data_IF_522401830298
#
_entry.id   IF_522401830298
#
_cell.length_a   1.000
_cell.length_b   1.000
_cell.length_c   1.000
_cell.angle_alpha   90.00
_cell.angle_beta   90.00
_cell.angle_gamma   90.00
#
_symmetry.space_group_name_H-M   'P 1'
#
loop_
_entity.id
_entity.type
_entity.pdbx_description
1 polymer ?
#
# COMPACT_ATOMS: atom_id res chain seq x y z
N UNK A 1 14.94 -13.20 -60.95
CA UNK A 1 14.14 -12.28 -61.99
C UNK A 1 13.73 -10.90 -61.11
N UNK A 2 13.15 -11.11 -59.89
CA UNK A 2 12.29 -10.41 -59.29
C UNK A 2 13.29 -8.81 -58.72
N UNK A 3 14.49 -9.66 -58.12
CA UNK A 3 15.38 -8.87 -57.63
C UNK A 3 16.37 -7.61 -58.69
N UNK A 4 16.37 -8.26 -60.18
CA UNK A 4 16.76 -7.64 -60.95
C UNK A 4 15.93 -6.50 -61.52
N UNK A 5 14.38 -7.11 -61.83
CA UNK A 5 13.45 -6.33 -61.67
C UNK A 5 13.48 -4.84 -61.20
N UNK A 6 13.49 -5.25 -59.71
CA UNK A 6 13.27 -4.54 -58.30
C UNK A 6 14.50 -3.11 -58.40
N UNK A 7 15.89 -3.52 -58.56
CA UNK A 7 16.97 -3.12 -58.94
C UNK A 7 16.80 -2.22 -60.27
N UNK A 8 16.37 -2.02 -61.39
CA UNK A 8 16.49 -1.45 -62.06
C UNK A 8 14.88 -0.31 -62.28
N UNK A 9 14.56 -0.57 -61.31
CA UNK A 9 12.96 0.47 -61.11
C UNK A 9 11.83 -0.24 -61.74
N UNK A 10 11.65 -1.06 -62.32
CA UNK A 10 10.54 -1.88 -63.03
C UNK A 10 9.40 -2.63 -61.86
N UNK A 11 9.82 -2.92 -61.06
CA UNK A 11 8.98 -3.54 -60.07
C UNK A 11 9.06 -2.72 -58.54
N UNK A 12 7.91 -3.13 -58.02
CA UNK A 12 7.77 -2.18 -56.56
C UNK A 12 8.50 -3.77 -55.45
N UNK A 13 9.24 -3.33 -54.87
CA UNK A 13 9.28 -4.48 -53.33
C UNK A 13 7.96 -4.75 -53.12
N UNK A 14 7.90 -6.21 -52.58
CA UNK A 14 6.41 -6.23 -52.00
C UNK A 14 6.77 -6.09 -50.48
N UNK A 15 5.56 -5.58 -49.89
CA UNK A 15 5.64 -4.56 -48.48
C UNK A 15 4.17 -5.32 -48.11
N UNK A 16 4.50 -5.42 -46.55
CA UNK A 16 3.14 -6.28 -46.29
C UNK A 16 3.20 -5.24 -44.50
N UNK A 17 1.90 -4.78 -44.62
CA UNK A 17 1.92 -3.88 -43.20
C UNK A 17 0.24 -4.40 -42.74
N UNK A 18 -0.15 -4.49 -41.29
CA UNK A 18 -1.12 -4.60 -40.74
C UNK A 18 -1.94 -3.24 -39.85
N UNK A 19 -3.76 -3.61 -40.29
CA UNK A 19 -4.36 -2.50 -39.45
C UNK A 19 -4.17 -1.90 -38.87
N UNK A 20 -3.76 -2.97 -37.40
CA UNK A 20 -3.14 -2.43 -36.00
C UNK A 20 -2.01 -3.09 -35.79
N UNK A 21 -0.77 -2.51 -35.38
CA UNK A 21 0.46 -2.97 -34.95
C UNK A 21 0.12 -2.77 -33.22
N UNK A 22 -0.34 -2.77 -32.67
CA UNK A 22 -0.84 -3.12 -31.13
C UNK A 22 -2.27 -3.52 -30.92
N UNK A 23 -2.22 -4.58 -30.40
CA UNK A 23 -3.70 -5.14 -30.01
C UNK A 23 -4.01 -5.62 -28.29
N UNK A 24 -4.83 -4.93 -27.81
CA UNK A 24 -5.26 -5.13 -26.10
C UNK A 24 -6.28 -5.56 -26.18
N UNK A 25 -6.17 -6.44 -25.16
CA UNK A 25 -7.30 -7.34 -25.00
C UNK A 25 -7.56 -7.46 -23.67
N UNK A 26 -8.77 -7.95 -23.65
CA UNK A 26 -8.97 -8.11 -21.69
C UNK A 26 -8.93 -9.66 -21.16
N UNK A 27 -8.64 -9.76 -19.50
CA UNK A 27 -8.12 -10.73 -19.42
C UNK A 27 -9.06 -11.52 -19.06
N UNK A 28 -10.31 -11.69 -19.82
CA UNK A 28 -11.53 -12.55 -20.39
C UNK A 28 -11.08 -13.01 -21.76
N UNK A 29 -10.58 -12.30 -22.32
CA UNK A 29 -10.06 -13.41 -23.85
C UNK A 29 -10.08 -14.27 -23.99
N UNK A 30 -10.41 -15.21 -24.57
CA UNK A 30 -10.47 -16.73 -25.05
C UNK A 30 -10.69 -16.81 -26.21
N UNK A 31 -10.08 -17.70 -26.66
CA UNK A 31 -10.86 -18.28 -28.30
C UNK A 31 -9.64 -17.58 -29.46
N UNK A 32 -10.51 -17.71 -30.61
CA UNK A 32 -9.80 -17.35 -32.05
C UNK A 32 -9.91 -15.75 -31.94
N UNK A 33 -9.09 -14.96 -32.47
CA UNK A 33 -8.92 -13.53 -32.91
C UNK A 33 -8.08 -13.56 -34.18
N UNK A 34 -8.00 -12.14 -35.12
CA UNK A 34 -8.16 -12.42 -35.91
C UNK A 34 -7.55 -10.91 -36.28
N UNK A 35 -5.92 -10.84 -37.43
CA UNK A 35 -5.23 -10.33 -37.59
C UNK A 35 -5.44 -10.01 -39.21
N UNK A 36 -5.57 -8.47 -39.42
CA UNK A 36 -5.64 -8.56 -40.99
C UNK A 36 -4.81 -7.80 -41.23
N UNK A 37 -3.48 -9.10 -42.59
CA UNK A 37 -2.35 -8.61 -43.52
C UNK A 37 -2.86 -8.17 -44.37
N UNK A 38 -1.88 -6.60 -44.71
CA UNK A 38 -2.50 -6.45 -45.80
C UNK A 38 -1.04 -6.53 -47.24
N UNK A 39 -0.97 -6.80 -48.16
CA UNK A 39 -0.80 -6.80 -49.23
C UNK A 39 0.06 -5.49 -50.27
N UNK A 40 0.70 -4.62 -50.36
CA UNK A 40 0.94 -4.04 -51.16
C UNK A 40 2.01 -4.47 -52.56
N UNK A 41 1.83 -4.84 -53.55
CA UNK A 41 2.73 -5.07 -54.86
C UNK A 41 2.23 -5.98 -55.24
N UNK A 42 2.87 -7.22 -56.16
CA UNK A 42 2.89 -8.26 -56.45
C UNK A 42 3.93 -9.26 -56.72
N UNK A 43 3.80 -10.02 -56.64
CA UNK A 43 5.17 -10.72 -56.43
C UNK A 43 4.36 -12.63 -55.59
N UNK A 44 5.66 -13.31 -55.31
CA UNK A 44 5.43 -14.56 -54.53
C UNK A 44 5.54 -14.27 -53.24
N UNK A 45 4.44 -14.72 -52.84
CA UNK A 45 4.23 -14.86 -50.93
C UNK A 45 4.66 -15.56 -50.71
N UNK A 46 5.57 -15.73 -49.66
CA UNK A 46 6.45 -16.42 -48.65
C UNK A 46 6.66 -15.97 -47.27
N UNK A 47 5.51 -16.30 -46.35
CA UNK A 47 5.86 -15.50 -44.91
C UNK A 47 5.79 -16.46 -44.10
N UNK A 48 6.98 -16.11 -43.27
CA UNK A 48 7.20 -17.17 -41.85
C UNK A 48 6.15 -16.94 -40.61
N UNK A 49 5.80 -16.75 -39.83
CA UNK A 49 4.77 -16.48 -38.71
C UNK A 49 5.58 -17.19 -37.40
N UNK A 50 6.26 -16.09 -36.88
CA UNK A 50 6.64 -16.90 -35.31
C UNK A 50 5.79 -15.85 -34.77
N UNK A 51 4.95 -16.51 -33.66
CA UNK A 51 4.50 -15.82 -32.14
C UNK A 51 5.44 -16.10 -31.00
N UNK A 52 5.93 -14.96 -30.11
CA UNK A 52 6.50 -14.95 -28.65
C UNK A 52 5.57 -14.65 -27.74
N UNK A 53 5.66 -15.32 -27.00
CA UNK A 53 3.97 -15.83 -25.61
C UNK A 53 3.59 -17.19 -25.29
N UNK A 54 3.45 -17.67 -24.24
CA UNK A 54 3.00 -18.49 -24.45
C UNK A 54 1.35 -19.17 -24.22
N UNK A 55 1.07 -17.66 -24.08
CA UNK A 55 -0.62 -17.62 -24.21
C UNK A 55 -0.89 -17.39 -25.64
N UNK A 56 -0.31 -16.86 -26.67
CA UNK A 56 -0.51 -17.32 -28.41
C UNK A 56 -0.52 -17.99 -28.95
N UNK A 57 -1.12 -18.80 -29.74
CA UNK A 57 -1.52 -20.07 -30.68
C UNK A 57 -1.61 -19.44 -31.70
N UNK A 58 -0.40 -19.44 -33.06
CA UNK A 58 -1.03 -19.35 -33.97
C UNK A 58 -1.57 -20.17 -34.89
N UNK A 59 -2.39 -20.03 -35.50
CA UNK A 59 -3.48 -21.43 -36.55
C UNK A 59 -2.37 -21.46 -37.17
N UNK A 60 -1.32 -20.95 -38.37
CA UNK A 60 -0.34 -21.29 -39.00
C UNK A 60 0.70 -20.67 -38.76
N UNK A 61 2.09 -21.68 -39.12
CA UNK A 61 3.26 -20.81 -39.15
C UNK A 61 3.93 -20.21 -40.32
N UNK A 62 3.13 -20.76 -41.52
CA UNK A 62 3.72 -19.86 -42.86
C UNK A 62 2.22 -19.62 -43.61
N UNK A 63 2.70 -18.53 -44.39
CA UNK A 63 1.37 -18.01 -44.86
C UNK A 63 1.82 -18.04 -46.56
N UNK A 64 1.17 -18.37 -47.77
CA UNK A 64 1.18 -18.57 -49.30
C UNK A 64 0.10 -17.73 -50.07
N UNK A 65 0.61 -17.60 -51.31
CA UNK A 65 -0.44 -16.85 -51.86
C UNK A 65 -2.07 -17.07 -51.75
N UNK A 66 -2.21 -18.64 -51.74
CA UNK A 66 -3.67 -18.88 -50.85
C UNK A 66 -4.19 -18.19 -49.98
N UNK A 67 -3.70 -17.92 -49.00
CA UNK A 67 -3.96 -17.56 -47.83
C UNK A 67 -4.24 -15.72 -47.87
N UNK A 68 -4.15 -15.20 -48.93
CA UNK A 68 -4.57 -13.67 -49.27
C UNK A 68 -5.81 -13.93 -50.38
N UNK A 69 -6.89 -12.99 -49.79
CA UNK A 69 -8.16 -12.86 -50.99
C UNK A 69 -7.56 -11.31 -51.69
N UNK A 70 -7.27 -11.48 -52.64
CA UNK A 70 -6.81 -10.15 -53.36
C UNK A 70 -5.44 -9.51 -52.65
N UNK A 71 -5.75 -8.51 -51.64
CA UNK A 71 -4.63 -8.05 -51.35
C UNK A 71 -4.33 -8.13 -49.56
N UNK A 72 -5.39 -8.93 -48.64
CA UNK A 72 -5.78 -9.13 -47.31
C UNK A 72 -5.62 -10.47 -47.14
N UNK A 73 -5.24 -10.86 -46.10
CA UNK A 73 -5.20 -11.97 -45.34
C UNK A 73 -5.94 -11.42 -44.13
N UNK A 74 -6.96 -12.32 -43.82
CA UNK A 74 -7.29 -12.65 -42.43
C UNK A 74 -6.39 -14.04 -41.40
N UNK A 75 -5.60 -13.50 -40.83
CA UNK A 75 -4.77 -14.37 -40.04
C UNK A 75 -5.38 -14.93 -38.83
N UNK A 76 -5.79 -15.66 -38.50
CA UNK A 76 -6.07 -16.32 -36.86
C UNK A 76 -5.23 -16.80 -36.08
N UNK A 77 -5.27 -16.40 -34.31
CA UNK A 77 -4.53 -17.12 -34.02
C UNK A 77 -5.22 -17.11 -32.51
N UNK A 78 -4.75 -17.87 -31.33
CA UNK A 78 -5.96 -18.43 -30.41
C UNK A 78 -5.18 -18.18 -29.08
N UNK A 79 -5.97 -17.08 -28.14
CA UNK A 79 -5.60 -16.91 -27.16
C UNK A 79 -5.61 -17.78 -26.10
N UNK A 80 -4.74 -18.12 -25.08
CA UNK A 80 -4.61 -19.58 -24.26
C UNK A 80 -4.39 -18.77 -22.40
N UNK A 81 -6.03 -18.96 -22.16
CA UNK A 81 -5.96 -17.92 -20.89
C UNK A 81 -5.25 -18.72 -19.98
N UNK A 82 -5.16 -20.25 -20.05
CA UNK A 82 -4.47 -21.08 -18.90
C UNK A 82 -2.94 -20.80 -18.80
N UNK A 83 -2.58 -19.86 -20.00
CA UNK A 83 -0.92 -19.51 -19.60
C UNK A 83 -0.93 -17.81 -19.24
N UNK A 84 -1.48 -17.21 -18.64
CA UNK A 84 -1.56 -16.46 -17.96
C UNK A 84 -0.82 -16.27 -16.82
N UNK A 85 0.48 -15.41 -16.69
CA UNK A 85 0.65 -14.50 -16.00
C UNK A 85 0.06 -13.89 -14.62
N UNK A 86 0.37 -13.49 -13.80
CA UNK A 86 -0.26 -12.29 -12.70
C UNK A 86 -0.43 -11.23 -13.06
N UNK A 87 0.68 -11.15 -13.71
CA UNK A 87 1.24 -9.68 -14.06
C UNK A 87 0.55 -9.30 -15.38
N UNK A 88 0.68 -8.20 -16.05
CA UNK A 88 0.39 -7.88 -17.69
C UNK A 88 1.30 -8.78 -18.37
N UNK A 89 0.49 -9.11 -19.40
CA UNK A 89 0.81 -10.25 -20.32
C UNK A 89 0.98 -9.63 -21.54
N UNK A 90 2.68 -10.06 -22.11
CA UNK A 90 3.07 -9.43 -23.08
C UNK A 90 3.50 -10.04 -24.02
N UNK A 91 3.10 -10.36 -25.67
CA UNK A 91 3.28 -11.02 -26.54
C UNK A 91 3.33 -10.47 -27.76
N UNK A 92 3.73 -10.94 -29.45
CA UNK A 92 3.67 -10.87 -30.19
C UNK A 92 3.93 -11.54 -31.61
N UNK A 93 3.04 -11.27 -32.44
CA UNK A 93 2.90 -12.16 -33.55
C UNK A 93 3.73 -11.88 -34.63
N UNK A 94 5.00 -12.11 -35.16
CA UNK A 94 6.09 -11.40 -36.27
C UNK A 94 5.92 -12.28 -37.63
N UNK A 95 5.56 -11.57 -38.61
CA UNK A 95 5.37 -11.82 -40.01
C UNK A 95 6.62 -11.14 -40.71
N UNK A 96 7.63 -12.41 -41.10
CA UNK A 96 8.58 -12.23 -42.14
C UNK A 96 9.01 -13.01 -43.07
N UNK A 97 9.01 -11.60 -44.25
CA UNK A 97 9.11 -12.43 -46.14
C UNK A 97 10.66 -12.31 -45.84
N UNK A 98 10.80 -12.21 -47.00
CA UNK A 98 12.20 -11.88 -48.10
C UNK A 98 12.43 -10.02 -48.04
N UNK A 99 11.25 -10.12 -48.07
CA UNK A 99 11.22 -8.20 -48.04
C UNK A 99 11.39 -7.26 -46.64
N UNK A 100 11.75 -8.15 -46.12
CA UNK A 100 11.20 -7.81 -44.32
C UNK A 100 10.22 -8.39 -43.29
N UNK A 101 9.70 -7.62 -42.11
CA UNK A 101 9.39 -8.02 -41.24
C UNK A 101 8.43 -7.11 -40.87
N UNK A 102 7.30 -7.77 -40.21
CA UNK A 102 5.90 -6.88 -39.86
C UNK A 102 5.32 -7.16 -38.14
N UNK A 103 5.42 -6.77 -37.14
CA UNK A 103 5.13 -7.57 -35.84
C UNK A 103 3.97 -6.48 -35.61
N UNK A 104 2.83 -7.44 -34.61
CA UNK A 104 2.06 -7.02 -33.57
C UNK A 104 2.54 -7.29 -32.49
N UNK A 105 2.07 -6.38 -32.01
CA UNK A 105 2.10 -6.34 -30.26
C UNK A 105 1.03 -6.56 -29.59
N UNK A 106 0.44 -7.65 -28.43
CA UNK A 106 -0.09 -8.15 -28.23
C UNK A 106 -0.46 -8.22 -26.30
N UNK A 107 -1.21 -6.75 -25.75
CA UNK A 107 -0.96 -7.13 -24.27
C UNK A 107 -1.97 -7.12 -23.91
N UNK A 108 -2.24 -8.16 -22.62
CA UNK A 108 -3.45 -8.64 -21.91
C UNK A 108 -2.87 -8.30 -20.74
N UNK A 109 -3.59 -6.70 -20.19
CA UNK A 109 -3.44 -6.34 -18.73
C UNK A 109 -3.41 -6.85 -17.55
N UNK A 110 -3.24 -6.94 -16.54
CA UNK A 110 -3.63 -7.28 -15.17
C UNK A 110 -4.66 -6.93 -15.05
N UNK A 111 -5.71 -7.49 -14.56
CA UNK A 111 -7.26 -7.15 -14.27
C UNK A 111 -7.13 -5.90 -13.33
N UNK A 112 -7.30 -5.13 -13.60
CA UNK A 112 -7.28 -3.32 -12.89
C UNK A 112 -8.42 -2.82 -12.58
N UNK A 113 -9.80 -3.38 -12.46
CA UNK A 113 -10.92 -2.61 -11.75
C UNK A 113 -10.82 -2.90 -10.33
N UNK A 114 -11.09 -3.56 -10.01
CA UNK A 114 -11.51 -4.63 -8.58
C UNK A 114 -10.29 -4.46 -7.62
N UNK A 115 -9.15 -4.56 -8.24
CA UNK A 115 -7.68 -4.56 -7.49
C UNK A 115 -7.36 -3.22 -7.42
N UNK A 116 -7.71 -2.39 -8.01
CA UNK A 116 -7.33 -0.75 -8.51
C UNK A 116 -8.30 -0.39 -7.15
N UNK A 117 -9.41 -0.20 -6.99
CA UNK A 117 -10.34 0.27 -6.46
C UNK A 117 -10.14 -0.04 -5.01
N UNK A 118 -9.40 -1.31 -4.52
CA UNK A 118 -9.69 -1.86 -3.11
C UNK A 118 -7.98 -1.27 -2.81
N UNK A 119 -7.08 -1.19 -3.67
CA UNK A 119 -5.52 -0.99 -3.31
C UNK A 119 -5.76 0.56 -3.56
N UNK A 120 -6.61 1.31 -3.95
CA UNK A 120 -7.01 2.84 -4.41
C UNK A 120 -7.68 3.40 -2.86
N UNK A 121 -8.06 2.38 -2.21
CA UNK A 121 -9.18 2.83 -0.95
C UNK A 121 -8.42 2.34 0.03
N UNK A 122 -7.47 1.47 0.22
CA UNK A 122 -6.55 1.27 1.38
C UNK A 122 -5.62 2.18 1.28
N UNK A 123 -5.06 2.74 -0.02
CA UNK A 123 -3.86 3.69 0.18
C UNK A 123 -5.03 5.18 0.62
N UNK A 124 -5.95 5.32 0.21
CA UNK A 124 -6.30 6.46 0.77
C UNK A 124 -6.47 6.73 2.52
N UNK A 125 -7.18 5.21 2.76
CA UNK A 125 -7.60 4.68 4.46
C UNK A 125 -6.18 5.29 4.88
N UNK A 126 -4.49 4.94 4.19
CA UNK A 126 -3.34 4.66 5.41
C UNK A 126 -3.19 6.46 4.78
N UNK A 127 -3.07 7.08 3.84
CA UNK A 127 -3.19 8.30 3.83
C UNK A 127 -4.25 9.16 5.32
N UNK A 128 -5.07 8.61 5.27
CA UNK A 128 -6.08 9.45 6.48
C UNK A 128 -5.70 9.01 7.75
N UNK A 129 -5.44 7.65 8.30
CA UNK A 129 -4.57 7.13 9.25
C UNK A 129 -3.43 8.07 9.37
N UNK A 130 -2.34 8.21 8.62
CA UNK A 130 -1.05 8.95 8.61
C UNK A 130 -1.11 10.82 9.30
N UNK A 131 -2.50 10.92 8.91
CA UNK A 131 -2.96 12.44 8.58
C UNK A 131 -3.19 12.58 10.15
N UNK A 132 -3.91 11.63 10.87
CA UNK A 132 -4.30 11.18 11.61
C UNK A 132 -3.48 11.36 13.08
N UNK A 133 -2.45 10.35 12.72
CA UNK A 133 -1.14 10.52 13.58
C UNK A 133 -0.61 12.07 13.64
N UNK A 134 -0.12 12.47 12.44
CA UNK A 134 0.18 13.43 12.79
C UNK A 134 -0.54 14.61 13.69
N UNK A 135 -1.42 14.43 13.48
CA UNK A 135 -2.41 15.30 14.19
C UNK A 135 -2.50 15.50 15.87
N UNK A 136 -2.16 13.51 15.74
CA UNK A 136 -1.99 13.45 17.18
C UNK A 136 -0.72 13.83 18.07
N UNK A 137 0.48 13.58 17.26
CA UNK A 137 1.70 14.35 17.93
C UNK A 137 1.55 15.44 17.99
N UNK A 138 0.72 16.65 16.64
CA UNK A 138 0.87 17.79 17.17
C UNK A 138 0.16 18.11 18.16
N UNK A 139 -0.68 17.51 18.31
CA UNK A 139 -1.43 17.67 19.94
C UNK A 139 -1.08 17.74 20.91
N UNK A 140 -0.12 16.63 20.78
CA UNK A 140 0.80 15.93 22.27
C UNK A 140 2.38 17.32 22.49
N UNK A 141 2.84 18.13 21.26
CA UNK A 141 3.93 18.61 21.00
C UNK A 141 3.49 20.24 20.86
N UNK A 142 2.25 20.67 20.42
CA UNK A 142 1.86 22.08 20.66
C UNK A 142 1.02 22.59 21.38
N UNK A 143 0.76 22.72 22.61
CA UNK A 143 -0.28 23.03 23.61
C UNK A 143 -1.33 23.94 22.55
N UNK A 144 -0.65 25.38 21.48
CA UNK A 144 -1.06 26.61 21.72
C UNK A 144 -2.70 26.13 20.60
N UNK A 145 -2.62 25.29 20.32
CA UNK A 145 -3.21 24.80 18.64
C UNK A 145 -4.08 23.44 18.98
N UNK A 146 -4.32 23.07 20.05
CA UNK A 146 -4.85 21.95 20.65
C UNK A 146 -6.93 21.70 20.06
N UNK A 147 -7.46 22.73 20.39
CA UNK A 147 -8.80 23.27 19.69
C UNK A 147 -8.37 22.35 18.30
N UNK A 148 -8.01 23.21 17.51
CA UNK A 148 -8.47 23.22 16.03
C UNK A 148 -7.75 21.89 15.55
N UNK A 149 -6.79 21.49 16.02
CA UNK A 149 -6.57 19.68 15.91
C UNK A 149 -7.03 18.96 16.00
N UNK A 150 -7.96 19.22 17.37
CA UNK A 150 -8.81 18.22 17.83
C UNK A 150 -10.19 17.92 16.30
N UNK A 151 -11.07 19.55 16.34
CA UNK A 151 -11.80 19.36 15.17
C UNK A 151 -11.36 19.09 13.82
N UNK A 152 -10.06 19.00 13.37
CA UNK A 152 -9.98 18.77 12.10
C UNK A 152 -9.55 16.99 12.24
N UNK A 153 -8.88 16.69 13.90
CA UNK A 153 -8.84 15.28 13.53
C UNK A 153 -10.27 14.24 14.22
N UNK A 154 -11.47 15.17 14.22
CA UNK A 154 -12.66 14.54 14.12
C UNK A 154 -13.44 14.22 12.71
N UNK A 155 -12.94 15.24 11.79
CA UNK A 155 -13.60 15.45 11.16
C UNK A 155 -12.83 14.43 9.95
N UNK A 156 -11.74 13.83 10.30
CA UNK A 156 -10.77 12.90 9.66
C UNK A 156 -11.08 11.32 10.06
N UNK A 157 -11.67 11.16 11.63
CA UNK A 157 -12.51 10.15 11.81
C UNK A 157 -13.60 9.96 11.17
N UNK A 158 -14.48 10.66 11.77
CA UNK A 158 -15.53 10.63 10.69
C UNK A 158 -15.50 9.96 9.36
N UNK A 159 -14.83 10.88 8.61
CA UNK A 159 -14.56 10.13 7.14
C UNK A 159 -13.97 8.69 7.08
N UNK A 160 -13.54 8.14 8.10
CA UNK A 160 -12.75 7.14 8.51
C UNK A 160 -13.63 6.25 8.41
N UNK A 161 -14.84 6.50 9.35
CA UNK A 161 -16.01 5.56 9.68
C UNK A 161 -17.08 5.40 8.63
N UNK A 162 -16.99 6.66 7.92
CA UNK A 162 -18.22 6.89 6.87
C UNK A 162 -17.16 5.91 5.48
N UNK A 163 -15.97 6.09 5.07
CA UNK A 163 -15.75 5.90 4.10
C UNK A 163 -15.22 4.13 3.84
N UNK A 164 -14.06 3.64 4.90
CA UNK A 164 -13.91 2.64 5.19
C UNK A 164 -14.44 1.80 6.14
N UNK A 165 -15.27 1.67 6.34
CA UNK A 165 -16.36 1.08 7.42
C UNK A 165 -15.82 1.26 8.65
N UNK A 166 -16.97 0.49 9.48
CA UNK A 166 -16.55 0.71 11.25
C UNK A 166 -15.66 -0.44 11.66
N UNK A 167 -14.57 -0.34 11.43
CA UNK A 167 -13.32 -1.10 12.16
C UNK A 167 -13.22 -0.59 13.24
N UNK A 168 -12.68 -1.59 14.38
CA UNK A 168 -12.41 -1.35 15.81
C UNK A 168 -11.26 -0.46 15.58
N UNK A 169 -10.40 -0.82 14.73
CA UNK A 169 -9.32 0.59 14.85
C UNK A 169 -10.23 2.02 14.92
N UNK A 170 -10.84 1.80 13.84
CA UNK A 170 -11.53 3.49 13.40
C UNK A 170 -12.01 3.66 14.70
N UNK A 171 -12.67 2.79 15.48
CA UNK A 171 -13.45 3.48 16.52
C UNK A 171 -12.70 3.71 18.08
N UNK A 172 -11.86 3.37 17.58
CA UNK A 172 -10.88 3.74 19.03
C UNK A 172 -9.97 5.07 18.83
N UNK A 173 -9.89 5.22 17.52
CA UNK A 173 -9.64 7.03 16.96
C UNK A 173 -10.28 7.77 17.37
N UNK A 174 -12.17 7.45 17.14
CA UNK A 174 -12.95 8.13 17.56
C UNK A 174 -13.23 8.38 19.40
N UNK A 175 -12.63 7.10 19.54
CA UNK A 175 -12.82 7.05 21.32
C UNK A 175 -11.92 7.57 21.96
N UNK A 176 -10.91 8.03 20.89
CA UNK A 176 -9.62 9.04 21.61
C UNK A 176 -9.48 10.28 21.52
N UNK A 177 -10.43 11.08 20.13
CA UNK A 177 -10.73 11.83 19.72
C UNK A 177 -11.35 12.55 20.66
N UNK A 178 -12.86 11.89 21.20
CA UNK A 178 -14.03 12.30 21.83
C UNK A 178 -13.45 12.44 23.34
N UNK A 179 -12.34 11.86 23.99
CA UNK A 179 -11.93 11.96 25.07
C UNK A 179 -10.80 12.91 25.31
N UNK A 180 -10.09 13.40 24.27
CA UNK A 180 -9.22 14.62 24.43
C UNK A 180 -10.18 15.80 23.96
N UNK A 181 -11.06 15.78 23.62
CA UNK A 181 -12.72 16.34 23.90
C UNK A 181 -13.27 17.13 24.67
N UNK A 182 -13.03 15.85 26.02
CA UNK A 182 -13.00 16.23 27.41
C UNK A 182 -14.75 15.88 27.21
N UNK A 183 -15.20 14.72 25.69
CA UNK A 183 -16.36 14.09 25.75
C UNK A 183 -16.75 12.50 26.35
N UNK A 184 -16.66 13.36 27.66
CA UNK A 184 -16.34 11.85 28.39
C UNK A 184 -17.39 10.50 28.15
N UNK A 185 -18.78 11.03 28.48
CA UNK A 185 -19.81 10.50 28.49
C UNK A 185 -19.96 9.32 26.77
N UNK A 186 -19.56 10.37 25.70
CA UNK A 186 -19.65 9.94 24.31
C UNK A 186 -18.22 8.56 24.45
N UNK A 187 -17.69 9.17 24.62
CA UNK A 187 -16.24 7.98 24.52
C UNK A 187 -16.00 6.95 25.31
N UNK A 188 -16.86 6.80 26.53
CA UNK A 188 -17.49 5.04 26.97
C UNK A 188 -18.29 4.91 26.62
N UNK A 189 -19.56 5.80 26.17
CA UNK A 189 -20.39 5.00 25.38
C UNK A 189 -19.87 4.10 23.97
N UNK A 190 -18.69 4.71 22.78
CA UNK A 190 -18.10 4.29 22.00
C UNK A 190 -17.27 2.84 22.31
N UNK A 191 -16.54 3.39 23.49
CA UNK A 191 -15.63 2.15 23.91
C UNK A 191 -16.12 1.38 24.90
N UNK A 192 -17.46 1.24 25.09
CA UNK A 192 -18.17 0.01 25.70
C UNK A 192 -18.63 -0.92 24.43
N UNK A 193 -19.06 -0.42 23.22
CA UNK A 193 -19.42 -1.04 21.99
C UNK A 193 -18.18 -1.58 21.13
N UNK A 194 -16.84 -1.29 21.31
CA UNK A 194 -15.67 -1.77 21.30
C UNK A 194 -15.43 -2.85 21.77
N UNK A 195 -15.20 -2.92 23.28
CA UNK A 195 -15.54 -3.93 24.59
C UNK A 195 -15.71 -5.22 23.64
N UNK A 196 -17.33 -5.02 23.27
CA UNK A 196 -18.40 -6.26 23.18
C UNK A 196 -17.76 -7.09 21.80
N UNK A 197 -17.00 -6.26 21.22
CA UNK A 197 -16.41 -6.39 19.80
C UNK A 197 -15.41 -8.00 19.83
N UNK A 198 -14.44 -7.51 21.17
CA UNK A 198 -13.13 -7.95 21.37
C UNK A 198 -13.16 -9.27 22.10
N UNK A 199 -15.00 -9.32 22.76
CA UNK A 199 -15.20 -10.70 23.51
C UNK A 199 -15.54 -11.87 22.09
N UNK A 200 -15.25 -11.26 20.77
CA UNK A 200 -15.87 -12.11 19.73
C UNK A 200 -14.99 -12.75 18.81
N UNK A 201 -13.57 -12.70 19.16
CA UNK A 201 -12.58 -12.59 17.79
C UNK A 201 -11.18 -12.60 18.49
N UNK A 202 -10.39 -12.81 17.44
CA UNK A 202 -8.81 -13.12 17.74
C UNK A 202 -8.63 -11.40 17.92
N UNK A 203 -7.77 -10.92 18.64
CA UNK A 203 -7.36 -10.20 19.15
C UNK A 203 -6.03 -9.73 18.54
N UNK A 204 -6.51 -8.05 17.67
CA UNK A 204 -5.16 -8.10 17.17
C UNK A 204 -4.54 -7.10 18.22
N UNK A 205 -2.86 -7.68 18.35
CA UNK A 205 -2.01 -6.89 19.64
C UNK A 205 -2.21 -5.04 19.70
N UNK A 206 -2.03 -4.49 18.35
CA UNK A 206 -2.19 -3.05 18.46
C UNK A 206 -3.59 -2.25 18.66
N UNK A 207 -4.34 -2.85 18.19
CA UNK A 207 -5.72 -2.19 18.53
C UNK A 207 -6.01 -2.68 19.98
N UNK A 208 -5.75 -3.81 20.61
CA UNK A 208 -6.36 -4.28 21.94
C UNK A 208 -5.36 -3.32 22.57
N UNK A 209 -4.05 -3.04 22.59
CA UNK A 209 -3.05 -1.94 23.36
C UNK A 209 -4.15 -0.74 23.74
N UNK A 210 -4.55 -0.48 22.64
CA UNK A 210 -4.92 1.14 22.20
C UNK A 210 -6.32 1.06 23.17
N UNK A 211 -6.82 -0.18 23.24
CA UNK A 211 -8.33 -0.38 23.63
C UNK A 211 -7.92 -0.45 25.44
N UNK A 212 -7.06 -0.80 25.86
CA UNK A 212 -6.54 -1.29 27.10
C UNK A 212 -6.38 0.08 27.62
N UNK A 213 -5.11 1.19 27.09
CA UNK A 213 -5.04 2.08 27.23
C UNK A 213 -6.39 3.23 27.74
N UNK A 214 -7.32 3.60 26.17
CA UNK A 214 -8.28 4.13 26.59
C UNK A 214 -9.40 3.56 27.67
N UNK A 215 -9.58 2.32 27.96
CA UNK A 215 -9.92 1.67 29.04
C UNK A 215 -9.49 2.44 30.25
N UNK A 216 -8.46 2.07 30.68
CA UNK A 216 -7.87 2.47 31.53
C UNK A 216 -7.66 4.18 31.79
N UNK A 217 -7.93 5.10 30.89
CA UNK A 217 -7.84 6.63 31.28
C UNK A 217 -9.21 7.10 31.14
N UNK A 218 -10.08 6.38 30.36
CA UNK A 218 -11.94 6.47 30.38
C UNK A 218 -12.61 6.36 31.64
N UNK A 219 -12.43 4.97 31.88
CA UNK A 219 -12.83 4.12 32.74
C UNK A 219 -12.27 4.38 34.30
N UNK A 220 -12.90 5.36 35.39
CA UNK A 220 -12.19 6.14 36.34
C UNK A 220 -12.72 5.23 37.79
N UNK A 221 -12.81 3.83 37.20
CA UNK A 221 -12.64 3.06 38.70
C UNK A 221 -11.64 2.89 39.02
N UNK A 222 -11.59 2.76 40.56
CA UNK A 222 -10.13 2.59 41.43
C UNK A 222 -9.04 1.54 40.12
N UNK A 223 -9.77 0.60 40.40
CA UNK A 223 -8.50 -0.78 39.93
C UNK A 223 -8.42 -0.40 38.46
N UNK A 224 -9.36 -0.11 37.55
CA UNK A 224 -9.08 0.01 36.30
C UNK A 224 -8.04 0.06 35.47
N UNK A 225 -7.55 1.04 35.89
CA UNK A 225 -6.13 1.87 35.54
C UNK A 225 -5.00 0.77 35.68
N UNK A 226 -4.83 0.09 37.00
CA UNK A 226 -4.30 -0.61 37.39
C UNK A 226 -4.05 -2.12 36.63
N UNK A 227 -5.35 -2.32 36.67
CA UNK A 227 -5.66 -3.79 35.72
C UNK A 227 -5.26 -3.44 34.39
N UNK A 228 -5.41 -2.08 33.52
CA UNK A 228 -4.86 -1.74 31.99
C UNK A 228 -3.71 -1.94 32.11
N UNK A 229 -2.69 -1.42 33.26
CA UNK A 229 -1.08 -1.51 33.01
C UNK A 229 -0.88 -2.79 32.97
N UNK A 230 -1.75 -3.91 34.00
CA UNK A 230 -0.58 -4.89 33.79
C UNK A 230 -1.27 -5.92 33.02
N UNK A 231 -2.32 -5.64 32.31
CA UNK A 231 -2.83 -6.56 30.81
C UNK A 231 -1.58 -6.02 29.63
N UNK A 232 -1.90 -4.71 29.48
CA UNK A 232 -0.43 -4.17 28.51
C UNK A 232 0.69 -4.85 28.47
N UNK A 233 1.29 -5.13 29.90
CA UNK A 233 2.63 -5.84 30.16
C UNK A 233 2.80 -7.10 29.94
N UNK A 234 1.56 -8.04 29.68
CA UNK A 234 0.68 -9.68 29.79
C UNK A 234 1.13 -9.18 27.96
N UNK A 235 0.47 -8.00 27.32
CA UNK A 235 0.35 -7.98 26.00
C UNK A 235 2.03 -8.13 25.44
N UNK A 236 2.89 -7.03 26.24
CA UNK A 236 4.24 -7.12 25.94
C UNK A 236 5.21 -8.04 25.77
N UNK A 237 4.88 -8.97 26.61
CA UNK A 237 5.42 -10.41 26.82
C UNK A 237 4.97 -11.57 25.64
N UNK A 238 3.71 -11.41 25.62
CA UNK A 238 3.28 -12.28 24.64
C UNK A 238 3.55 -12.11 22.88
N UNK A 239 3.22 -10.64 23.14
CA UNK A 239 4.02 -9.91 21.44
C UNK A 239 4.91 -9.08 21.82
N UNK A 240 6.35 -9.43 21.74
CA UNK A 240 7.66 -8.64 22.04
C UNK A 240 7.47 -8.13 21.02
N UNK A 241 7.23 -8.22 19.71
CA UNK A 241 7.33 -7.36 18.35
C UNK A 241 6.63 -6.16 18.51
N UNK A 242 5.19 -6.25 19.13
CA UNK A 242 4.51 -5.00 19.44
C UNK A 242 4.94 -3.77 20.42
N UNK A 243 5.55 -2.57 19.52
CA UNK A 243 6.29 -1.49 20.00
C UNK A 243 4.85 -0.82 21.36
N UNK A 244 4.01 -0.96 21.04
CA UNK A 244 2.71 0.10 21.39
C UNK A 244 2.36 -0.58 22.46
N UNK A 245 2.30 -1.22 23.20
CA UNK A 245 1.76 -2.18 24.62
C UNK A 245 2.85 -0.83 25.69
N UNK A 246 4.35 -1.06 25.33
CA UNK A 246 5.04 -0.51 25.94
C UNK A 246 5.12 1.23 25.71
N UNK A 247 4.76 1.65 24.24
CA UNK A 247 4.50 3.37 24.78
C UNK A 247 3.17 3.70 25.73
N UNK A 248 2.43 2.23 25.35
CA UNK A 248 0.79 2.82 26.55
C UNK A 248 1.35 2.99 27.51
N UNK A 249 1.94 1.42 28.36
CA UNK A 249 2.28 1.52 29.64
C UNK A 249 2.68 2.29 30.00
N UNK A 250 3.93 3.09 29.60
CA UNK A 250 4.43 4.36 30.14
C UNK A 250 3.55 5.54 30.41
N UNK A 251 2.29 5.76 29.90
CA UNK A 251 1.43 6.67 29.92
C UNK A 251 -0.10 6.17 31.24
N UNK A 252 -0.05 5.01 31.31
CA UNK A 252 -0.96 4.67 32.48
C UNK A 252 0.11 4.22 34.19
N UNK A 253 1.10 4.29 33.70
CA UNK A 253 2.09 3.94 34.83
C UNK A 253 2.95 5.48 34.72
N UNK A 254 2.51 6.64 35.40
CA UNK A 254 3.64 7.32 35.49
C UNK A 254 5.02 7.23 36.68
N UNK A 255 4.81 6.67 37.62
CA UNK A 255 5.10 6.18 38.29
C UNK A 255 6.79 5.04 38.12
N UNK A 256 6.33 4.56 36.64
CA UNK A 256 7.43 3.66 36.34
C UNK A 256 8.98 4.10 35.69
N UNK A 257 9.55 3.59 36.36
CA UNK A 257 10.95 4.00 35.88
C UNK A 257 11.50 4.20 34.59
N UNK A 258 11.47 5.70 34.38
CA UNK A 258 11.67 6.41 33.15
C UNK A 258 12.55 5.63 32.42
N UNK A 259 13.92 4.96 32.79
CA UNK A 259 15.04 4.71 32.55
C UNK A 259 14.87 3.12 31.83
N UNK A 260 13.71 2.70 33.09
CA UNK A 260 13.70 0.84 32.24
C UNK A 260 12.95 0.90 31.34
N UNK A 261 11.44 1.93 31.70
CA UNK A 261 10.77 1.77 29.86
C UNK A 261 11.47 2.76 29.05
N UNK A 262 12.58 3.44 29.06
CA UNK A 262 13.26 3.85 27.61
C UNK A 262 14.28 2.80 27.25
N UNK A 263 14.56 1.88 28.15
CA UNK A 263 15.34 0.67 27.67
C UNK A 263 14.51 -0.25 26.77
N UNK A 264 13.45 -0.86 26.94
CA UNK A 264 12.33 -1.49 26.18
C UNK A 264 11.84 -0.69 24.80
N UNK A 265 11.63 0.56 25.33
CA UNK A 265 11.78 1.60 23.76
C UNK A 265 13.02 1.50 22.79
N UNK A 266 14.05 1.72 23.15
CA UNK A 266 15.25 1.59 22.93
C UNK A 266 15.36 -0.01 22.17
N UNK A 267 14.88 -1.02 22.89
CA UNK A 267 15.05 -2.20 21.93
C UNK A 267 14.32 -2.32 20.82
N UNK A 268 13.05 -2.22 21.09
CA UNK A 268 12.13 -2.05 20.15
C UNK A 268 12.38 -1.24 18.60
N UNK A 269 13.02 -0.20 18.82
CA UNK A 269 14.22 0.42 17.82
C UNK A 269 14.82 0.42 17.06
N UNK A 270 16.11 -0.71 17.53
CA UNK A 270 16.81 -1.48 17.19
C UNK A 270 16.52 -2.49 16.73
N UNK A 271 15.22 -3.03 16.97
CA UNK A 271 14.36 -4.51 16.58
C UNK A 271 13.53 -3.83 14.72
N UNK A 272 13.68 -2.70 14.97
CA UNK A 272 12.77 -2.10 13.47
C UNK A 272 11.99 -1.25 13.66
N UNK A 273 11.42 -1.35 15.15
CA UNK A 273 10.33 -0.05 15.03
C UNK A 273 10.45 1.37 14.53
N UNK A 274 10.40 1.58 13.47
CA UNK A 274 10.60 3.30 13.16
C UNK A 274 9.07 3.96 13.36
N UNK A 275 8.52 4.43 14.35
CA UNK A 275 7.59 4.82 15.08
C UNK A 275 7.35 6.08 15.39
N UNK A 276 7.06 7.13 14.78
CA UNK A 276 6.55 8.83 15.14
C UNK A 276 5.85 8.28 17.00
N UNK A 277 4.94 7.51 17.45
CA UNK A 277 4.48 7.03 18.63
C UNK A 277 5.78 6.91 19.33
N UNK A 278 6.64 6.15 19.18
CA UNK A 278 7.48 5.52 19.53
C UNK A 278 8.50 6.32 20.67
N UNK A 279 9.06 7.26 19.45
CA UNK A 279 9.76 8.45 19.70
C UNK A 279 9.63 9.42 20.29
N UNK A 280 7.87 10.01 20.14
CA UNK A 280 7.56 11.02 20.88
C UNK A 280 7.40 10.41 22.94
N UNK A 281 7.20 9.22 22.87
CA UNK A 281 6.77 8.27 24.12
C UNK A 281 8.33 8.70 24.39
N UNK A 282 9.52 8.10 24.42
CA UNK A 282 10.79 8.31 24.02
C UNK A 282 11.20 9.79 24.72
N UNK A 283 11.02 10.68 23.59
CA UNK A 283 11.06 11.86 24.33
C UNK A 283 10.38 12.54 25.21
N UNK A 284 9.05 12.66 25.79
CA UNK A 284 8.25 12.61 27.02
C UNK A 284 9.41 12.05 27.75
N UNK A 285 9.93 10.81 28.22
CA UNK A 285 10.34 10.00 29.32
C UNK A 285 12.05 11.35 28.81
N UNK A 286 12.44 11.52 28.20
CA UNK A 286 13.59 12.71 28.24
C UNK A 286 13.36 13.65 29.03
N UNK A 287 12.19 14.37 28.21
CA UNK A 287 11.58 15.83 29.06
C UNK A 287 11.20 15.59 30.71
N UNK A 288 11.03 14.40 31.31
CA UNK A 288 10.78 13.54 32.57
C UNK A 288 12.15 13.50 33.57
N UNK A 289 12.99 13.23 32.42
CA UNK A 289 14.57 12.35 33.00
C UNK A 289 15.31 12.31 32.26
N UNK A 290 16.21 13.46 32.17
CA UNK A 290 17.25 14.15 31.09
C UNK A 290 18.36 12.69 31.33
N UNK A 291 18.57 12.08 32.36
CA UNK A 291 19.44 11.04 32.40
C UNK A 291 19.16 9.67 31.75
N UNK A 292 18.12 9.88 31.16
CA UNK A 292 18.03 9.03 29.91
C UNK A 292 19.15 8.52 28.74
N UNK A 293 19.07 10.08 28.55
CA UNK A 293 20.10 10.22 27.39
C UNK A 293 22.08 9.89 27.53
N UNK A 294 22.10 9.31 28.15
CA UNK A 294 23.55 8.78 29.10
C UNK A 294 24.35 8.27 27.73
N UNK A 295 23.89 8.25 26.65
CA UNK A 295 25.09 7.97 25.34
C UNK A 295 24.24 8.80 23.95
N UNK A 296 25.39 8.96 22.93
CA UNK A 296 24.71 9.31 21.82
C UNK A 296 24.64 8.64 20.78
N UNK A 297 23.85 7.38 20.72
CA UNK A 297 23.73 6.76 19.62
C UNK A 297 22.52 6.63 19.01
N UNK A 298 22.22 5.80 17.99
CA UNK A 298 21.24 5.93 17.24
C UNK A 298 20.28 6.16 17.31
N UNK A 299 19.24 5.78 18.55
CA UNK A 299 18.13 6.03 19.13
C UNK A 299 18.57 7.47 19.58
N UNK A 300 19.02 7.93 20.23
CA UNK A 300 18.84 9.02 21.18
C UNK A 300 19.00 10.25 20.39
N UNK A 301 19.93 10.42 18.55
CA UNK A 301 19.75 10.95 17.89
C UNK A 301 18.48 11.57 17.48
N UNK A 302 17.87 9.82 16.94
CA UNK A 302 16.45 10.07 16.43
C UNK A 302 15.35 10.70 17.00
N UNK A 303 15.50 10.50 18.37
CA UNK A 303 14.84 10.94 19.19
C UNK A 303 14.92 13.06 19.24
N UNK A 304 16.08 12.90 19.36
CA UNK A 304 16.37 14.94 18.88
C UNK A 304 15.99 14.96 17.76
N UNK A 305 16.51 14.16 16.74
CA UNK A 305 16.01 15.09 15.38
C UNK A 305 14.49 15.39 15.28
N UNK A 306 13.70 14.01 16.11
CA UNK A 306 12.03 14.19 16.00
C UNK A 306 12.00 15.49 16.77
N UNK A 307 12.41 15.91 18.21
CA UNK A 307 12.30 16.95 18.67
C UNK A 307 12.38 17.93 18.11
N UNK A 308 13.56 17.89 17.60
CA UNK A 308 13.70 19.78 16.32
C UNK A 308 12.44 19.74 15.30
N UNK A 309 12.52 18.41 14.47
CA UNK A 309 11.81 18.51 13.39
C UNK A 309 9.83 19.16 13.88
N UNK A 310 9.88 18.71 15.54
CA UNK A 310 8.13 19.52 15.87
C UNK A 310 8.89 20.63 16.65
N UNK A 311 9.68 21.10 17.03
CA UNK A 311 10.05 22.57 17.24
C UNK A 311 10.04 22.72 18.97
N UNK A 312 10.55 21.15 19.58
CA UNK A 312 10.54 20.95 20.71
C UNK A 312 12.35 21.28 20.86
N UNK A 313 12.23 22.35 21.87
CA UNK A 313 13.09 22.68 22.31
C UNK A 313 13.77 22.02 23.54
N UNK A 314 14.74 21.51 24.04
CA UNK A 314 14.89 20.99 25.36
C UNK A 314 15.77 22.00 25.76
N UNK A 315 14.75 22.40 26.73
CA UNK A 315 15.65 23.68 27.63
C UNK A 315 16.74 22.67 28.44
N UNK A 316 18.06 23.27 27.87
CA UNK A 316 18.66 22.71 28.97
C UNK A 316 18.89 23.74 29.95
N UNK A 317 18.53 23.91 30.88
CA UNK A 317 18.95 25.00 31.98
C UNK A 317 20.39 24.90 32.25
N UNK A 318 20.89 25.83 32.06
CA UNK A 318 22.36 26.37 32.35
C UNK A 318 22.91 26.25 33.75
N UNK A 319 23.36 24.82 33.62
CA UNK A 319 24.04 24.85 34.90
C UNK A 319 25.27 25.30 34.97
#
# INVERSE_FOLDING_TARGET
VDEFLIGIHKKSAMVYEVAEDNLLFGRNAQGEEQIELHRKGWGYTNITVTAKGKFIRPEKEHLTEEDFEKDICAFSFTILPEYFIEGDNYGSITFTSDSGSVTVHIMIPKQKQQENEKQTADRQRRKLLARLMRLYLAYRMQPQNRTDILKEAEKLAEKLNSGYGRSLENRLYQVLILWLQQRENEAKWVLNHVAQSYLRGEIDAVPYAAYLYLRGQICQEEDTAEEAGQELLMLQEERPEAYLPACLYSRIQPDAESRDVFSVLEAHFYRGADSPVLLQTAFSLVEKSPSCLMKLESFEIHILWFAIKYGCLLYTSDA
#
